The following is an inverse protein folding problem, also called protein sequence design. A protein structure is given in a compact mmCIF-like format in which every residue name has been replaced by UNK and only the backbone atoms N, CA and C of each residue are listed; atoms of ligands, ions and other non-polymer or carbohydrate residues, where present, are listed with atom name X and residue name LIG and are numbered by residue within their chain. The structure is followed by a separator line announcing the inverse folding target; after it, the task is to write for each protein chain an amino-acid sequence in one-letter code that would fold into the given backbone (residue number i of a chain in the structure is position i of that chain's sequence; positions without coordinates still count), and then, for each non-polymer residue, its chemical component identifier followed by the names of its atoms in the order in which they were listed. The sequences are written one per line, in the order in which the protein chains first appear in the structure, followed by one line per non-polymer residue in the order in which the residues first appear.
data_IF_607619508718
#
_entry.id   IF_607619508718
#
_cell.length_a   1.000
_cell.length_b   1.000
_cell.length_c   1.000
_cell.angle_alpha   90.00
_cell.angle_beta   90.00
_cell.angle_gamma   90.00
#
_symmetry.space_group_name_H-M   'P 1'
#
loop_
_entity.id
_entity.type
_entity.pdbx_description
1 polymer ?
#
# COMPACT_ATOMS: atom_id res chain seq x y z
N UNK A 1 -54.97 -12.81 42.42
CA UNK A 1 -53.79 -13.83 41.54
C UNK A 1 -53.76 -13.82 40.40
N UNK A 2 -54.18 -13.20 39.76
CA UNK A 2 -54.11 -13.09 38.36
C UNK A 2 -53.03 -11.94 37.38
N UNK A 3 -53.12 -11.04 38.35
CA UNK A 3 -52.37 -10.02 37.49
C UNK A 3 -50.83 -9.61 37.84
N UNK A 4 -50.41 -10.67 38.34
CA UNK A 4 -48.72 -10.88 38.86
C UNK A 4 -48.35 -11.59 37.40
N UNK A 5 -48.96 -12.89 37.27
CA UNK A 5 -48.63 -13.96 36.13
C UNK A 5 -48.72 -13.44 34.79
N UNK A 6 -49.93 -12.31 34.46
CA UNK A 6 -49.95 -11.81 33.13
C UNK A 6 -48.56 -10.47 32.93
N UNK A 7 -47.89 -10.28 34.23
CA UNK A 7 -46.94 -9.32 33.78
C UNK A 7 -45.37 -9.55 33.93
N UNK A 8 -45.14 -11.00 34.77
CA UNK A 8 -44.16 -11.69 34.03
C UNK A 8 -44.08 -12.36 33.01
N UNK A 9 -45.35 -13.02 31.85
CA UNK A 9 -45.05 -13.30 31.13
C UNK A 9 -44.89 -12.21 29.69
N UNK A 10 -45.29 -10.93 29.82
CA UNK A 10 -44.76 -9.45 29.34
C UNK A 10 -43.67 -9.10 29.66
N UNK A 11 -42.86 -9.17 30.45
CA UNK A 11 -41.33 -9.17 30.61
C UNK A 11 -39.93 -10.26 30.44
N UNK A 12 -40.88 -11.32 30.23
CA UNK A 12 -40.25 -12.88 29.29
C UNK A 12 -40.23 -12.27 27.74
N UNK A 13 -41.20 -12.31 26.91
CA UNK A 13 -41.62 -11.61 25.80
C UNK A 13 -40.82 -10.58 25.50
N UNK A 14 -40.64 -9.46 26.77
CA UNK A 14 -39.93 -8.28 25.92
C UNK A 14 -38.33 -8.75 26.43
N UNK A 15 -37.81 -9.44 26.98
CA UNK A 15 -36.35 -10.13 27.30
C UNK A 15 -35.92 -10.49 26.03
N UNK A 16 -37.08 -11.46 26.05
CA UNK A 16 -36.94 -12.44 24.58
C UNK A 16 -36.37 -11.80 23.30
N UNK A 17 -37.52 -10.34 23.32
CA UNK A 17 -37.60 -9.22 21.51
C UNK A 17 -35.73 -8.82 21.83
N UNK A 18 -35.69 -8.47 23.04
CA UNK A 18 -34.44 -7.64 23.20
C UNK A 18 -33.26 -8.73 23.07
N UNK A 19 -33.31 -10.03 23.34
CA UNK A 19 -32.40 -11.12 23.30
C UNK A 19 -32.20 -11.46 21.27
N UNK A 20 -33.39 -10.96 20.87
CA UNK A 20 -32.97 -11.42 19.57
C UNK A 20 -32.83 -9.99 18.40
N UNK A 21 -32.64 -8.71 19.05
CA UNK A 21 -31.98 -7.49 18.51
C UNK A 21 -30.20 -7.92 19.23
N UNK A 22 -29.71 -8.09 20.00
CA UNK A 22 -28.33 -8.65 20.60
C UNK A 22 -28.00 -9.96 19.45
N UNK A 23 -28.50 -10.13 18.49
CA UNK A 23 -27.45 -10.68 17.67
C UNK A 23 -26.03 -10.40 17.46
N UNK A 24 -25.43 -10.38 18.51
CA UNK A 24 -23.70 -10.54 18.06
C UNK A 24 -23.32 -10.99 16.04
N UNK A 25 -23.45 -9.70 15.54
CA UNK A 25 -22.79 -9.87 14.66
C UNK A 25 -21.60 -10.45 14.80
N UNK A 26 -21.49 -11.78 14.37
CA UNK A 26 -20.18 -13.07 14.59
C UNK A 26 -19.11 -11.96 13.51
N UNK A 27 -18.50 -11.63 14.30
CA UNK A 27 -17.12 -10.80 13.61
C UNK A 27 -16.37 -11.66 12.96
N UNK A 28 -16.56 -11.77 11.30
CA UNK A 28 -16.16 -12.67 10.73
C UNK A 28 -14.51 -12.42 10.65
N UNK A 29 -13.20 -13.48 10.69
CA UNK A 29 -11.94 -12.94 11.30
C UNK A 29 -12.28 -11.94 9.64
N UNK A 30 -11.16 -10.50 10.17
CA UNK A 30 -11.67 -9.37 9.28
C UNK A 30 -10.08 -10.02 8.17
N UNK A 31 -10.10 -10.75 6.67
CA UNK A 31 -9.43 -10.99 5.79
C UNK A 31 -7.90 -10.35 5.90
N UNK A 32 -7.23 -10.68 6.31
CA UNK A 32 -5.67 -9.65 6.75
C UNK A 32 -5.15 -8.90 5.51
N UNK A 33 -4.75 -8.05 5.56
CA UNK A 33 -4.13 -7.50 4.15
C UNK A 33 -2.76 -8.03 3.55
N UNK A 34 -3.03 -8.47 2.24
CA UNK A 34 -1.78 -9.08 1.96
C UNK A 34 -0.31 -9.21 2.47
N UNK A 35 0.20 -7.70 2.74
CA UNK A 35 1.24 -7.18 3.07
C UNK A 35 1.31 -7.57 4.43
N UNK A 36 0.19 -7.89 5.58
CA UNK A 36 0.62 -8.09 6.59
C UNK A 36 0.41 -9.82 6.91
N UNK A 37 -0.11 -10.25 5.89
CA UNK A 37 0.11 -12.08 5.84
C UNK A 37 0.89 -12.85 5.79
N UNK A 38 1.07 -13.61 7.11
CA UNK A 38 2.42 -14.68 7.16
C UNK A 38 2.93 -15.28 5.44
N UNK A 39 1.83 -15.98 5.28
CA UNK A 39 2.19 -16.75 3.91
C UNK A 39 2.69 -16.09 3.10
N UNK A 40 2.77 -14.52 3.09
CA UNK A 40 3.10 -13.91 1.81
C UNK A 40 4.67 -13.16 2.34
N UNK A 41 5.33 -12.84 3.63
CA UNK A 41 6.44 -12.80 3.85
C UNK A 41 7.37 -13.33 3.29
N UNK A 42 7.52 -14.12 1.98
CA UNK A 42 8.50 -14.22 0.73
C UNK A 42 8.61 -13.28 0.03
N UNK A 43 7.65 -12.59 0.05
CA UNK A 43 7.56 -11.26 -0.89
C UNK A 43 7.43 -9.96 -0.53
N UNK A 44 8.18 -9.72 0.82
CA UNK A 44 8.01 -8.60 1.42
C UNK A 44 9.74 -8.23 2.13
N UNK A 45 10.50 -9.06 1.20
CA UNK A 45 12.43 -8.83 1.32
C UNK A 45 12.53 -7.07 1.39
N UNK A 46 12.70 -6.25 1.99
CA UNK A 46 12.70 -4.98 2.19
C UNK A 46 14.13 -4.94 1.65
N UNK A 47 15.36 -5.94 2.19
CA UNK A 47 16.38 -5.57 1.53
C UNK A 47 16.98 -5.89 0.51
N UNK A 48 15.99 -6.63 -0.06
CA UNK A 48 15.59 -6.75 -1.69
C UNK A 48 15.60 -5.27 -2.61
N UNK A 49 14.45 -5.11 -1.76
CA UNK A 49 13.91 -3.59 -2.80
C UNK A 49 15.17 -2.31 -2.20
N UNK A 50 15.57 -2.62 -1.21
CA UNK A 50 16.72 -1.33 -0.66
C UNK A 50 18.01 -1.70 -2.05
N UNK A 51 17.97 -2.57 -2.14
CA UNK A 51 19.34 -3.39 -3.19
C UNK A 51 19.45 -2.94 -3.71
N UNK A 52 18.30 -2.37 -5.13
CA UNK A 52 18.28 -2.30 -6.14
C UNK A 52 18.78 -1.00 -6.29
N UNK A 53 20.02 -0.63 -7.63
CA UNK A 53 20.40 0.81 -7.81
C UNK A 53 19.86 0.97 -8.99
N UNK A 54 19.74 2.38 -9.15
CA UNK A 54 19.55 3.62 -10.18
C UNK A 54 18.07 4.10 -9.71
N UNK A 55 17.56 4.54 -10.48
CA UNK A 55 15.98 4.84 -10.54
C UNK A 55 14.88 3.71 -10.60
N UNK A 56 14.08 4.18 -9.76
CA UNK A 56 13.17 3.26 -9.36
C UNK A 56 11.47 3.79 -9.75
N UNK A 57 11.18 3.85 -11.26
CA UNK A 57 9.92 4.46 -11.39
C UNK A 57 9.01 3.66 -10.89
N UNK A 58 7.96 4.67 -10.78
CA UNK A 58 6.25 4.48 -10.62
C UNK A 58 5.91 4.37 -12.00
N UNK A 59 5.12 3.43 -11.89
CA UNK A 59 4.55 2.75 -13.27
C UNK A 59 3.21 3.30 -13.39
N UNK A 60 2.27 2.66 -12.20
CA UNK A 60 1.01 3.12 -12.34
C UNK A 60 0.61 3.17 -10.57
N UNK A 61 -0.31 3.74 -10.31
CA UNK A 61 -1.36 3.74 -8.87
C UNK A 61 -2.66 3.60 -9.05
N UNK A 62 -3.35 3.36 -8.04
CA UNK A 62 -5.25 3.18 -7.87
C UNK A 62 -5.47 4.37 -7.00
N UNK A 63 -4.76 5.34 -6.95
CA UNK A 63 -5.45 6.87 -6.46
C UNK A 63 -4.88 7.81 -7.48
N UNK A 64 -5.44 8.94 -6.90
CA UNK A 64 -5.34 10.29 -7.75
C UNK A 64 -4.86 11.00 -6.44
N UNK A 65 -3.51 12.06 -6.99
CA UNK A 65 -2.62 12.63 -6.21
C UNK A 65 -3.23 14.05 -6.82
N UNK A 66 -3.71 15.36 -6.24
CA UNK A 66 -3.86 16.78 -6.83
C UNK A 66 -2.47 17.26 -7.92
N UNK A 67 -1.83 16.51 -8.16
CA UNK A 67 -0.21 16.43 -8.81
C UNK A 67 -0.80 16.03 -10.44
N UNK A 68 0.06 16.83 -11.13
CA UNK A 68 -0.27 16.01 -12.55
C UNK A 68 1.32 15.56 -12.67
N UNK A 69 1.63 14.95 -11.92
CA UNK A 69 3.29 14.95 -11.55
C UNK A 69 3.41 13.33 -12.02
N UNK A 70 4.14 13.31 -13.13
CA UNK A 70 4.66 12.26 -14.54
C UNK A 70 5.68 11.78 -13.82
N UNK A 71 6.44 10.52 -14.39
CA UNK A 71 7.65 9.92 -13.98
C UNK A 71 8.15 9.98 -12.82
N UNK A 72 7.74 10.33 -11.76
CA UNK A 72 8.08 10.12 -10.36
C UNK A 72 8.84 8.70 -10.37
N UNK A 73 10.30 9.10 -9.45
CA UNK A 73 11.18 7.72 -8.77
C UNK A 73 11.47 7.83 -8.03
N UNK A 74 11.49 6.76 -7.35
CA UNK A 74 12.62 7.13 -5.93
C UNK A 74 14.13 6.27 -6.24
N UNK A 75 15.23 7.00 -5.84
CA UNK A 75 16.89 6.54 -6.20
C UNK A 75 17.47 6.71 -4.91
N UNK A 76 18.24 5.60 -4.19
CA UNK A 76 18.86 5.79 -3.15
C UNK A 76 20.05 6.64 -3.31
N UNK A 77 20.38 7.33 -2.44
CA UNK A 77 21.37 8.61 -3.14
C UNK A 77 22.95 8.27 -1.87
N UNK A 78 22.78 7.76 -0.50
CA UNK A 78 23.82 7.66 0.06
C UNK A 78 23.47 6.53 0.95
N UNK A 79 24.74 5.47 1.21
CA UNK A 79 24.48 4.57 2.29
C UNK A 79 24.93 4.70 3.64
N UNK A 80 24.43 5.15 4.39
CA UNK A 80 24.78 5.19 6.17
C UNK A 80 25.06 3.62 6.22
N UNK A 81 25.97 3.20 7.07
CA UNK A 81 27.03 2.39 7.65
C UNK A 81 25.57 1.33 8.24
N UNK A 82 26.14 -0.13 8.28
CA UNK A 82 25.30 -0.99 8.49
C UNK A 82 24.23 -1.13 9.64
N UNK A 83 24.48 -0.38 10.53
CA UNK A 83 24.32 -0.16 12.00
C UNK A 83 23.08 0.94 12.08
N UNK A 84 23.39 1.95 10.83
CA UNK A 84 22.12 2.87 11.33
C UNK A 84 21.25 2.88 9.75
N UNK A 85 20.09 2.06 10.07
CA UNK A 85 19.00 1.98 9.12
C UNK A 85 18.27 3.19 8.41
N UNK A 86 19.15 3.93 8.57
CA UNK A 86 18.29 5.63 8.03
C UNK A 86 18.92 5.65 6.54
N UNK A 87 18.13 5.24 5.28
CA UNK A 87 18.80 5.74 4.19
C UNK A 87 18.34 6.72 3.16
N UNK A 88 19.11 7.59 2.62
CA UNK A 88 18.66 9.11 1.84
C UNK A 88 17.57 8.25 0.75
N UNK A 89 16.85 8.66 0.21
CA UNK A 89 15.87 8.43 -0.83
C UNK A 89 15.71 10.03 -1.66
N UNK A 90 16.12 10.43 -3.13
CA UNK A 90 15.45 11.15 -3.69
C UNK A 90 14.69 10.83 -4.55
N UNK A 91 13.47 11.55 -4.51
CA UNK A 91 12.29 11.62 -4.87
C UNK A 91 11.94 13.07 -5.78
N UNK A 92 11.48 12.69 -6.89
CA UNK A 92 11.85 13.39 -8.01
C UNK A 92 10.63 14.87 -7.61
N UNK A 93 10.26 15.23 -6.67
CA UNK A 93 9.88 16.33 -6.30
C UNK A 93 9.85 16.93 -4.96
N UNK A 94 10.96 17.01 -4.82
CA UNK A 94 11.51 17.43 -3.02
C UNK A 94 12.46 18.62 -4.04
N UNK A 95 12.30 19.48 -4.29
CA UNK A 95 13.39 20.86 -5.14
C UNK A 95 13.97 21.34 -4.16
N UNK A 96 13.80 21.02 -2.55
CA UNK A 96 14.70 21.50 -2.01
C UNK A 96 14.74 20.57 -0.76
N UNK A 97 15.65 19.80 0.26
CA UNK A 97 15.63 19.37 1.04
C UNK A 97 14.90 20.08 2.73
N UNK A 98 13.84 20.45 2.31
CA UNK A 98 12.81 20.37 2.99
C UNK A 98 12.09 19.60 3.83
N UNK A 99 13.41 18.76 5.27
CA UNK A 99 12.50 17.91 5.64
C UNK A 99 11.48 18.37 6.75
N UNK A 100 10.49 19.10 6.72
CA UNK A 100 9.46 19.30 7.40
C UNK A 100 7.98 19.00 7.47
N UNK A 101 7.90 17.71 5.70
CA UNK A 101 7.26 16.78 5.87
C UNK A 101 7.96 15.65 6.29
N UNK A 102 6.56 15.04 7.40
CA UNK A 102 6.84 13.80 7.95
C UNK A 102 7.08 12.22 6.68
N UNK A 103 8.27 11.86 6.84
CA UNK A 103 8.39 10.62 5.96
C UNK A 103 6.99 10.41 5.63
N UNK A 104 6.96 9.74 4.57
CA UNK A 104 5.67 8.90 4.14
C UNK A 104 6.07 7.09 4.57
N UNK A 105 5.34 6.63 5.49
CA UNK A 105 5.62 4.93 5.59
C UNK A 105 4.80 4.51 4.45
N UNK A 106 5.19 3.71 3.31
CA UNK A 106 5.11 2.94 2.66
C UNK A 106 5.43 1.62 3.22
N UNK A 107 4.25 -0.10 2.87
CA UNK A 107 4.85 -1.08 3.09
C UNK A 107 5.01 -1.80 1.71
N UNK A 108 6.00 -2.58 1.73
CA UNK A 108 6.29 -3.64 0.98
C UNK A 108 5.49 -4.32 0.64
N UNK A 109 4.15 -4.16 -0.56
CA UNK A 109 3.60 -5.87 -0.29
C UNK A 109 3.79 -6.42 -1.55
N UNK A 110 4.90 -6.34 -2.48
CA UNK A 110 4.96 -7.39 -3.24
C UNK A 110 6.59 -6.99 -3.91
N UNK A 111 7.78 -8.21 -3.99
CA UNK A 111 8.74 -8.08 -5.18
C UNK A 111 8.82 -9.08 -5.73
N UNK A 112 8.92 -9.51 -6.76
CA UNK A 112 9.57 -10.48 -7.65
C UNK A 112 10.64 -10.98 -7.36
N UNK A 113 11.00 -12.20 -8.29
CA UNK A 113 12.28 -12.47 -7.77
C UNK A 113 13.66 -11.69 -8.84
N UNK A 114 12.33 -11.34 -9.68
CA UNK A 114 14.09 -10.88 -10.83
C UNK A 114 14.15 -9.32 -10.35
N UNK A 115 13.16 -8.94 -9.13
CA UNK A 115 13.18 -7.51 -8.84
C UNK A 115 12.90 -6.38 -9.73
N UNK A 116 12.40 -6.91 -10.72
CA UNK A 116 11.91 -6.29 -12.08
C UNK A 116 10.19 -5.25 -11.71
N UNK A 117 9.99 -5.84 -10.61
CA UNK A 117 8.68 -5.42 -9.98
C UNK A 117 8.45 -4.99 -9.08
N UNK A 118 7.66 -4.04 -8.64
CA UNK A 118 7.59 -4.12 -6.97
C UNK A 118 6.27 -3.25 -6.62
N UNK A 119 5.30 -3.73 -5.38
CA UNK A 119 4.35 -3.10 -5.10
C UNK A 119 4.36 -2.34 -3.71
N UNK A 120 4.70 -1.29 -3.64
CA UNK A 120 3.92 -0.27 -2.03
C UNK A 120 2.60 -0.34 -1.84
N UNK A 121 2.46 -0.06 -0.90
CA UNK A 121 1.57 0.32 0.03
C UNK A 121 1.80 1.36 0.93
N UNK A 122 0.55 2.78 0.85
CA UNK A 122 0.49 3.52 1.52
C UNK A 122 0.04 3.13 2.93
N UNK A 123 0.41 2.90 4.21
CA UNK A 123 -0.03 2.43 5.50
C UNK A 123 -1.14 2.58 5.81
N UNK A 124 -1.95 1.86 5.53
CA UNK A 124 -3.30 1.03 5.80
C UNK A 124 -3.36 0.03 7.33
N UNK A 125 -4.27 0.20 7.97
CA UNK A 125 -4.34 -0.37 9.62
C UNK A 125 -5.07 -1.77 9.43
N UNK A 126 -5.60 -1.76 8.28
CA UNK A 126 -6.94 -3.27 7.98
C UNK A 126 -7.68 -3.36 7.09
N UNK A 127 -8.05 -3.88 6.24
CA UNK A 127 -8.23 -4.47 5.13
C UNK A 127 -9.87 -3.91 4.63
N UNK A 128 -10.57 -3.06 5.85
CA UNK A 128 -11.51 -2.38 5.51
C UNK A 128 -10.65 -0.64 4.71
N UNK A 129 -10.08 -0.46 5.07
CA UNK A 129 -9.34 0.47 4.25
C UNK A 129 -8.67 0.36 2.95
N UNK A 130 -8.68 1.43 2.01
CA UNK A 130 -8.59 1.42 0.81
C UNK A 130 -7.06 1.55 0.77
N UNK A 131 -6.43 -0.03 0.14
CA UNK A 131 -5.66 0.32 -0.44
C UNK A 131 -4.66 1.46 -1.35
N UNK A 132 -4.00 1.95 -1.12
CA UNK A 132 -3.61 3.04 -2.22
C UNK A 132 -1.75 2.45 -2.13
N UNK A 133 -2.04 2.04 -3.52
CA UNK A 133 -0.76 1.39 -4.20
C UNK A 133 -0.21 1.85 -4.75
N UNK A 134 1.16 1.57 -5.06
CA UNK A 134 2.13 2.00 -6.12
C UNK A 134 2.81 0.87 -6.82
N UNK A 135 3.08 0.83 -7.89
CA UNK A 135 3.78 -0.59 -8.54
C UNK A 135 4.79 0.09 -9.46
N UNK A 136 6.12 -0.23 -8.85
CA UNK A 136 7.50 0.27 -9.25
C UNK A 136 8.12 -0.55 -10.06
N UNK A 137 8.95 -0.03 -10.93
CA UNK A 137 9.88 -0.60 -11.97
C UNK A 137 11.39 -0.23 -11.88
N UNK A 138 12.11 -0.89 -11.81
CA UNK A 138 13.56 0.00 -12.27
C UNK A 138 13.87 0.38 -13.24
N UNK A 139 14.44 1.54 -13.65
CA UNK A 139 14.99 2.15 -14.96
C UNK A 139 14.96 0.84 -16.46
N UNK A 140 15.86 0.04 -15.66
CA UNK A 140 16.00 -1.33 -16.45
C UNK A 140 14.74 -1.74 -17.54
N UNK A 141 13.57 -2.16 -16.22
CA UNK A 141 12.51 -2.82 -16.48
C UNK A 141 11.17 -1.51 -17.30
N UNK A 142 11.47 -0.53 -16.64
CA UNK A 142 10.55 0.70 -16.91
C UNK A 142 10.33 1.06 -18.13
N UNK A 143 8.81 1.34 -18.75
CA UNK A 143 8.48 0.95 -20.46
C UNK A 143 8.81 -0.17 -20.92
N UNK A 144 8.97 -0.92 -20.71
CA UNK A 144 8.90 -2.42 -21.12
C UNK A 144 7.50 -3.23 -20.68
N UNK A 145 7.42 -4.24 -20.38
CA UNK A 145 6.34 -5.10 -20.34
C UNK A 145 5.83 -5.63 -18.58
N UNK A 146 5.05 -5.07 -17.48
CA UNK A 146 5.11 -5.66 -16.25
C UNK A 146 4.39 -6.92 -16.68
N UNK A 147 5.91 -8.08 -15.27
CA UNK A 147 5.81 -9.18 -15.28
C UNK A 147 4.14 -9.55 -14.51
N UNK A 148 3.21 -10.44 -15.24
CA UNK A 148 1.94 -10.70 -15.50
C UNK A 148 1.56 -11.10 -13.65
N UNK A 149 2.09 -11.75 -13.26
CA UNK A 149 2.52 -11.97 -11.30
C UNK A 149 2.52 -10.69 -10.81
N UNK A 150 3.25 -9.69 -11.15
CA UNK A 150 2.71 -8.36 -10.38
C UNK A 150 1.68 -7.89 -10.80
N UNK A 151 0.98 -7.79 -11.98
CA UNK A 151 0.08 -7.27 -12.24
C UNK A 151 -1.35 -8.20 -11.58
N UNK A 152 -1.26 -9.45 -11.21
CA UNK A 152 -2.31 -10.29 -10.62
C UNK A 152 -2.24 -9.81 -9.01
N UNK A 153 -0.85 -9.96 -8.91
CA UNK A 153 -0.71 -8.94 -7.13
C UNK A 153 -1.17 -7.70 -7.05
N UNK A 154 -1.07 -6.45 -7.99
CA UNK A 154 -1.93 -5.67 -7.83
C UNK A 154 -2.95 -5.23 -7.92
N UNK A 155 -3.47 -6.20 -8.89
CA UNK A 155 -5.41 -5.73 -9.54
C UNK A 155 -6.16 -6.49 -8.33
N UNK A 156 -5.73 -7.69 -7.60
CA UNK A 156 -6.23 -8.32 -6.50
C UNK A 156 -6.39 -7.50 -4.70
N UNK A 157 -5.22 -6.74 -5.03
CA UNK A 157 -5.01 -5.87 -3.44
C UNK A 157 -5.08 -4.49 -3.35
N UNK A 158 -5.36 -4.24 -4.77
CA UNK A 158 -5.53 -2.68 -5.37
C UNK A 158 -6.91 -2.32 -6.10
N UNK A 159 -7.98 -2.14 -4.88
CA UNK A 159 -8.95 -2.15 -5.77
C UNK A 159 -9.26 -0.66 -6.07
N UNK A 160 -10.11 -0.09 -7.18
CA UNK A 160 -10.34 0.99 -8.00
C UNK A 160 -9.38 1.74 -9.31
N UNK A 161 -10.11 2.34 -9.51
CA UNK A 161 -9.26 3.21 -10.85
C UNK A 161 -7.82 3.69 -11.17
N UNK A 162 -7.19 2.79 -11.91
CA UNK A 162 -5.86 2.71 -12.04
C UNK A 162 -5.30 3.91 -12.67
N UNK A 163 -4.18 4.47 -12.86
CA UNK A 163 -3.50 5.50 -13.48
C UNK A 163 -2.74 5.56 -13.77
N UNK A 164 -2.05 5.26 -15.05
CA UNK A 164 -0.27 4.94 -14.91
C UNK A 164 0.33 6.51 -15.35
N UNK A 165 1.41 6.42 -14.64
CA UNK A 165 2.22 7.71 -14.81
C UNK A 165 3.44 7.85 -15.31
N UNK A 166 3.70 6.60 -15.47
CA UNK A 166 4.88 6.27 -16.50
C UNK A 166 5.06 7.03 -17.66
N UNK A 167 5.88 7.38 -18.71
CA UNK A 167 5.63 7.87 -19.85
C UNK A 167 7.10 7.49 -20.87
N UNK A 168 7.16 7.54 -21.89
CA UNK A 168 8.17 6.68 -22.73
C UNK A 168 9.76 7.92 -22.32
N UNK A 169 9.32 8.84 -22.58
CA UNK A 169 9.83 10.44 -22.11
C UNK A 169 10.84 10.41 -20.84
N UNK A 170 10.00 9.42 -20.18
CA UNK A 170 11.16 9.93 -18.64
C UNK A 170 12.06 8.99 -18.33
N UNK A 171 12.39 8.09 -19.53
CA UNK A 171 13.75 7.77 -19.12
C UNK A 171 14.58 9.18 -19.77
N UNK A 172 14.37 9.86 -20.51
CA UNK A 172 15.10 11.09 -21.07
C UNK A 172 14.92 12.06 -20.33
N UNK A 173 14.60 12.08 -19.06
CA UNK A 173 14.66 13.26 -18.11
C UNK A 173 15.97 12.82 -17.04
N UNK A 174 16.78 13.58 -17.81
CA UNK A 174 18.46 13.98 -17.21
C UNK A 174 17.48 15.37 -16.09
N UNK A 175 18.44 14.56 -14.63
CA UNK A 175 18.71 15.22 -13.42
C UNK A 175 18.49 17.05 -13.77
N UNK A 176 17.87 17.72 -13.83
CA UNK A 176 18.05 18.72 -13.77
C UNK A 176 19.12 19.37 -12.92
N UNK A 177 19.94 20.13 -12.74
CA UNK A 177 20.80 20.06 -11.53
C UNK A 177 19.60 20.99 -10.50
N UNK A 178 19.56 20.91 -9.59
CA UNK A 178 18.99 22.45 -8.15
C UNK A 178 19.56 23.74 -8.70
N UNK A 179 18.63 24.40 -9.10
CA UNK A 179 19.17 25.45 -9.09
C UNK A 179 19.35 26.20 -7.57
#
# INVERSE_FOLDING_TARGET
MTRITAFSVVVLLFALHLCNEARFAEAYPEKQPFEEAKKNFRYHNVLEAISITGRVYVVMRNYNISTQFLCLYSKRVKAYNETQSNWLLELQHLPDGSTSDPPKLHKLMYINKQRSCLIFVENRKSAREDARCQLMQPAAFAGGRIPLECLYVFNDNCPGSTVTIYRPLCKQLRVLPPK
#
